data_IF_260111812153
#
_entry.id   IF_260111812153
#
_cell.length_a   1.000
_cell.length_b   1.000
_cell.length_c   1.000
_cell.angle_alpha   90.00
_cell.angle_beta   90.00
_cell.angle_gamma   90.00
#
_symmetry.space_group_name_H-M   'P 1'
#
loop_
_entity.id
_entity.type
_entity.pdbx_description
1 polymer ?
#
# COMPACT_ATOMS: atom_id res chain seq x y z
N UNK A 1 7.25 13.99 -6.18
CA UNK A 1 6.70 14.06 -4.76
C UNK A 1 7.71 12.71 -4.01
N UNK A 2 7.65 12.90 -2.43
CA UNK A 2 8.91 11.75 -2.21
C UNK A 2 8.80 10.61 -1.27
N UNK A 3 7.59 10.25 -1.89
CA UNK A 3 7.18 9.11 -1.47
C UNK A 3 6.43 8.67 -0.17
N UNK A 4 6.45 9.73 0.54
CA UNK A 4 5.52 9.61 2.23
C UNK A 4 4.17 9.42 1.96
N UNK A 5 3.56 9.94 1.22
CA UNK A 5 2.29 9.19 1.10
C UNK A 5 2.19 7.90 0.98
N UNK A 6 2.65 7.14 0.43
CA UNK A 6 2.99 5.15 -0.09
C UNK A 6 3.44 4.94 1.59
N UNK A 7 4.86 5.43 2.20
CA UNK A 7 5.13 5.19 3.30
C UNK A 7 3.92 5.62 4.28
N UNK A 8 3.23 6.33 4.73
CA UNK A 8 2.14 6.59 5.52
C UNK A 8 1.01 5.65 5.60
N UNK A 9 0.44 5.38 3.88
CA UNK A 9 -0.58 4.59 3.93
C UNK A 9 0.21 2.96 3.76
N UNK A 10 1.20 2.73 4.10
CA UNK A 10 1.90 1.39 4.47
C UNK A 10 1.72 0.96 6.18
N UNK A 11 2.25 2.11 6.69
CA UNK A 11 2.32 2.36 7.95
C UNK A 11 0.77 1.79 8.52
N UNK A 12 -0.40 2.99 8.09
CA UNK A 12 -1.47 2.81 8.33
C UNK A 12 -2.17 1.32 8.25
N UNK A 13 -2.02 0.97 7.41
CA UNK A 13 -2.41 -0.78 6.61
C UNK A 13 -2.03 -1.63 7.19
N UNK A 14 -0.38 -1.89 7.65
CA UNK A 14 -0.31 -2.95 8.00
C UNK A 14 0.09 -2.72 9.58
N UNK A 15 0.43 -1.47 10.27
CA UNK A 15 0.28 -1.32 12.03
C UNK A 15 -0.66 -1.17 12.40
N UNK A 16 -1.68 -0.66 11.74
CA UNK A 16 -2.99 0.07 11.88
C UNK A 16 -3.75 -1.13 11.86
N UNK A 17 -4.38 -1.37 10.61
CA UNK A 17 -5.39 -2.35 10.27
C UNK A 17 -5.13 -3.59 10.23
N UNK A 18 -3.79 -4.26 10.44
CA UNK A 18 -3.27 -5.45 10.24
C UNK A 18 -2.97 -6.21 9.18
N UNK A 19 -2.85 -5.42 8.34
CA UNK A 19 -3.69 -5.78 6.69
C UNK A 19 -2.72 -5.51 6.12
N UNK A 20 -2.27 -5.73 4.89
CA UNK A 20 -1.35 -5.91 4.34
C UNK A 20 -1.20 -4.65 2.91
N UNK A 21 -0.27 -3.80 2.35
CA UNK A 21 0.03 -2.90 1.43
C UNK A 21 0.79 -3.48 0.10
N UNK A 22 0.17 -3.81 -1.22
CA UNK A 22 1.50 -4.24 -1.80
C UNK A 22 0.97 -2.99 -3.32
N UNK A 23 2.12 -2.64 -3.65
CA UNK A 23 2.70 -1.83 -4.82
C UNK A 23 3.34 -3.03 -6.16
N UNK A 24 2.93 -2.78 -7.13
CA UNK A 24 3.10 -3.82 -8.12
C UNK A 24 3.30 -2.80 -9.29
N UNK A 25 4.33 -2.69 -10.49
CA UNK A 25 4.00 -2.20 -11.47
C UNK A 25 3.71 -2.92 -12.63
N UNK A 26 2.75 -2.25 -13.48
CA UNK A 26 2.10 -3.31 -14.56
C UNK A 26 2.91 -2.58 -15.81
N UNK A 27 2.42 -3.07 -17.49
CA UNK A 27 3.47 -2.88 -18.52
C UNK A 27 2.68 -1.17 -18.86
N UNK A 28 1.84 -0.54 -18.56
CA UNK A 28 1.30 0.61 -18.78
C UNK A 28 0.52 1.49 -17.38
N UNK A 29 1.26 0.76 -16.27
CA UNK A 29 0.67 1.91 -15.36
C UNK A 29 1.34 1.18 -13.83
N UNK A 30 0.73 1.34 -12.71
CA UNK A 30 1.04 0.67 -11.48
C UNK A 30 -0.35 0.17 -10.48
N UNK A 31 -0.25 -0.69 -10.27
CA UNK A 31 -1.19 -1.62 -9.15
C UNK A 31 -0.90 -1.19 -7.52
N UNK A 32 -1.87 -0.74 -7.03
CA UNK A 32 -1.76 -0.95 -5.43
C UNK A 32 -2.59 -1.52 -4.90
N UNK A 33 -2.40 -3.02 -4.18
CA UNK A 33 -3.53 -3.81 -3.58
C UNK A 33 -3.70 -3.81 -1.99
N UNK A 34 -5.00 -3.03 -1.58
CA UNK A 34 -4.65 -3.28 -0.23
C UNK A 34 -5.63 -4.65 0.89
N UNK A 35 -4.83 -5.54 1.27
CA UNK A 35 -5.57 -6.52 1.93
C UNK A 35 -5.88 -6.39 3.49
N UNK A 36 -7.36 -6.00 3.99
CA UNK A 36 -7.86 -6.24 5.41
C UNK A 36 -7.69 -7.42 5.75
N UNK A 37 -7.38 -7.89 7.49
CA UNK A 37 -8.37 -9.36 7.66
C UNK A 37 -9.72 -8.42 7.97
N UNK A 38 -10.19 -9.82 8.16
CA UNK A 38 -12.17 -10.18 8.55
C UNK A 38 -12.28 -10.07 9.61
#
# INVERSE_FOLDING_TARGET
GTGLGLYMSKIIVEEHCQGKLRARNLDNGASFTIELPF
#
